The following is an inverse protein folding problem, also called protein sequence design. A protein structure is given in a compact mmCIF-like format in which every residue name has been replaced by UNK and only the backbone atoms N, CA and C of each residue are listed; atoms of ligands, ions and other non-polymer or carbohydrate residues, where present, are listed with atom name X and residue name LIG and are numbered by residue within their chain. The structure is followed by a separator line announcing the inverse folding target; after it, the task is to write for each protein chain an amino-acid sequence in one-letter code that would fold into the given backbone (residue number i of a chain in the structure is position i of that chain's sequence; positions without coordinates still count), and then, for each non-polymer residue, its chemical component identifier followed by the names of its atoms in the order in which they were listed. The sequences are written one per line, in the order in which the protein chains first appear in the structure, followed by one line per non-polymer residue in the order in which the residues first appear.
data_IF_529682736417
#
_entry.id   IF_529682736417
#
_cell.length_a   1.000
_cell.length_b   1.000
_cell.length_c   1.000
_cell.angle_alpha   90.00
_cell.angle_beta   90.00
_cell.angle_gamma   90.00
#
_symmetry.space_group_name_H-M   'P 1'
#
loop_
_entity.id
_entity.type
_entity.pdbx_description
1 polymer ?
#
# COMPACT_ATOMS: atom_id res chain seq x y z
N UNK A 1 49.02 35.13 -35.77
CA UNK A 1 49.64 34.33 -36.30
C UNK A 1 49.53 33.38 -37.02
N UNK A 2 48.46 32.90 -37.56
CA UNK A 2 48.06 31.42 -38.13
C UNK A 2 48.27 31.91 -39.71
N UNK A 3 48.49 33.39 -40.49
CA UNK A 3 48.46 33.92 -41.91
C UNK A 3 49.48 33.18 -42.80
N UNK A 4 50.14 32.77 -41.50
CA UNK A 4 51.93 32.28 -42.24
C UNK A 4 52.00 30.73 -43.02
N UNK A 5 51.15 30.07 -43.19
CA UNK A 5 50.95 29.07 -44.01
C UNK A 5 50.03 28.53 -44.57
N UNK A 6 49.38 29.42 -45.34
CA UNK A 6 48.76 29.29 -46.23
C UNK A 6 49.77 28.52 -47.83
N UNK A 7 48.94 27.28 -47.52
CA UNK A 7 49.72 26.25 -48.45
C UNK A 7 49.22 26.28 -50.03
N UNK A 8 50.17 27.06 -50.79
CA UNK A 8 50.07 27.13 -52.63
C UNK A 8 50.51 26.07 -53.17
N UNK A 9 49.98 24.87 -52.73
CA UNK A 9 49.46 23.36 -53.04
C UNK A 9 48.04 23.10 -53.73
N UNK A 10 48.41 23.27 -54.69
CA UNK A 10 46.34 23.16 -55.03
C UNK A 10 46.51 21.25 -55.41
N UNK A 11 45.49 20.93 -54.52
CA UNK A 11 44.75 19.72 -54.54
C UNK A 11 44.51 19.35 -55.99
N UNK A 12 45.37 18.25 -55.70
CA UNK A 12 44.61 17.99 -57.17
C UNK A 12 42.94 17.31 -57.23
N UNK A 13 41.93 16.31 -58.04
CA UNK A 13 41.05 16.67 -58.22
C UNK A 13 41.33 14.56 -58.05
N UNK A 14 42.47 14.23 -57.73
CA UNK A 14 42.46 12.50 -57.59
C UNK A 14 42.74 12.43 -55.97
N UNK A 15 43.20 13.51 -55.85
CA UNK A 15 43.94 13.20 -54.21
C UNK A 15 42.56 14.06 -53.33
N UNK A 16 41.03 14.84 -53.98
CA UNK A 16 40.10 15.40 -53.49
C UNK A 16 39.26 13.76 -53.18
N UNK A 17 39.10 12.95 -54.62
CA UNK A 17 38.38 11.74 -54.73
C UNK A 17 39.21 10.40 -53.13
N UNK A 18 40.41 10.39 -53.23
CA UNK A 18 40.48 9.49 -52.59
C UNK A 18 40.73 9.80 -51.08
N UNK A 19 40.49 11.06 -50.38
CA UNK A 19 40.27 11.38 -49.30
C UNK A 19 38.76 11.17 -49.14
N UNK A 20 37.66 11.51 -49.97
CA UNK A 20 36.76 11.53 -50.20
C UNK A 20 36.22 9.99 -49.68
N UNK A 21 36.61 9.06 -50.67
CA UNK A 21 36.59 7.88 -50.58
C UNK A 21 37.15 6.96 -49.10
N UNK A 22 38.44 7.59 -48.83
CA UNK A 22 38.87 6.69 -47.40
C UNK A 22 37.75 7.63 -46.15
N UNK A 23 37.27 8.57 -46.23
CA UNK A 23 36.86 8.99 -45.43
C UNK A 23 35.31 9.23 -45.52
N UNK A 24 34.67 8.18 -46.09
CA UNK A 24 33.12 8.49 -46.56
C UNK A 24 32.30 8.82 -45.43
N UNK A 25 32.43 8.21 -44.31
CA UNK A 25 31.96 8.09 -42.87
C UNK A 25 32.09 9.22 -42.19
N UNK A 26 32.91 10.02 -42.22
CA UNK A 26 32.77 11.57 -42.29
C UNK A 26 32.09 12.85 -42.78
N UNK A 27 31.60 12.38 -43.80
CA UNK A 27 30.30 12.77 -44.75
C UNK A 27 29.10 12.50 -44.84
N UNK A 28 28.94 11.33 -44.21
CA UNK A 28 27.56 10.91 -44.22
C UNK A 28 26.71 11.60 -43.20
N UNK A 29 25.69 12.31 -44.25
CA UNK A 29 24.89 13.02 -43.20
C UNK A 29 23.44 12.15 -43.02
N UNK A 30 23.24 11.96 -41.60
CA UNK A 30 22.38 11.28 -40.74
C UNK A 30 20.95 11.81 -41.35
N UNK A 31 19.88 10.53 -41.67
CA UNK A 31 19.02 10.98 -42.10
C UNK A 31 17.89 11.31 -41.31
N UNK A 32 17.36 12.38 -41.93
CA UNK A 32 16.36 13.05 -40.75
C UNK A 32 15.02 13.13 -41.61
N UNK A 33 14.40 12.64 -40.28
CA UNK A 33 12.72 12.24 -40.40
C UNK A 33 12.25 13.42 -39.83
N UNK A 34 11.62 13.88 -41.07
CA UNK A 34 9.98 15.01 -40.21
C UNK A 34 9.04 14.18 -40.19
N UNK A 35 9.16 14.12 -38.61
CA UNK A 35 7.87 13.70 -37.91
C UNK A 35 6.54 15.06 -37.26
N UNK A 36 5.39 14.46 -37.53
CA UNK A 36 3.96 15.47 -37.04
C UNK A 36 3.46 14.04 -36.03
N UNK A 37 2.77 15.21 -34.87
CA UNK A 37 2.27 14.55 -33.75
C UNK A 37 1.25 15.07 -33.34
N UNK A 38 0.19 15.05 -32.83
CA UNK A 38 -0.62 15.46 -32.07
C UNK A 38 -0.59 15.35 -30.48
N UNK A 39 -0.35 16.07 -29.96
CA UNK A 39 0.14 15.65 -28.12
C UNK A 39 -1.52 16.17 -27.66
N UNK A 40 -2.54 15.13 -26.92
CA UNK A 40 -4.02 15.23 -26.72
C UNK A 40 -3.19 14.90 -24.64
N UNK A 41 -3.94 15.72 -24.05
CA UNK A 41 -3.94 15.52 -22.13
C UNK A 41 -5.49 15.22 -21.86
N UNK A 42 -5.04 14.53 -20.42
CA UNK A 42 -6.82 14.51 -19.90
C UNK A 42 -7.48 15.86 -20.24
N UNK A 43 -6.78 16.98 -19.22
CA UNK A 43 -7.39 18.10 -18.78
C UNK A 43 -7.89 18.90 -20.05
N UNK A 44 -8.08 18.69 -21.64
CA UNK A 44 -8.02 19.24 -22.67
C UNK A 44 -9.59 18.87 -23.03
N UNK A 45 -10.13 18.13 -22.33
CA UNK A 45 -11.23 16.79 -22.37
C UNK A 45 -12.37 16.97 -21.02
N UNK A 46 -11.70 17.42 -19.81
CA UNK A 46 -12.48 17.45 -18.55
C UNK A 46 -13.72 18.37 -18.52
N UNK A 47 -13.42 19.96 -19.32
CA UNK A 47 -14.75 20.75 -19.14
C UNK A 47 -15.79 20.31 -19.96
N UNK A 48 -15.56 19.28 -21.39
CA UNK A 48 -16.04 18.73 -21.85
C UNK A 48 -17.28 17.18 -21.18
N UNK A 49 -17.23 17.24 -19.93
CA UNK A 49 -17.36 16.20 -19.09
C UNK A 49 -18.20 16.60 -18.33
N UNK A 50 -19.48 15.91 -18.75
CA UNK A 50 -20.66 16.41 -17.60
C UNK A 50 -21.19 14.69 -16.64
N UNK A 51 -21.55 14.71 -15.52
CA UNK A 51 -21.70 13.65 -14.49
C UNK A 51 -23.19 14.34 -14.29
N UNK A 52 -24.12 13.54 -14.94
CA UNK A 52 -25.60 13.63 -14.56
C UNK A 52 -25.87 12.84 -12.79
N UNK A 53 -26.42 12.96 -11.74
CA UNK A 53 -26.37 12.15 -10.30
C UNK A 53 -27.21 10.88 -11.06
N UNK A 54 -27.82 10.54 -11.91
CA UNK A 54 -28.08 9.15 -12.10
C UNK A 54 -26.52 8.37 -12.26
N UNK A 55 -25.73 9.05 -12.97
CA UNK A 55 -24.51 8.19 -13.21
C UNK A 55 -23.32 8.19 -12.09
N UNK A 56 -23.59 8.72 -11.24
CA UNK A 56 -22.99 8.98 -9.54
C UNK A 56 -23.94 7.88 -8.97
N UNK A 57 -24.93 8.01 -8.41
CA UNK A 57 -25.71 6.88 -8.29
C UNK A 57 -25.28 5.78 -8.65
N UNK A 58 -25.36 5.33 -10.06
CA UNK A 58 -25.43 3.60 -10.40
C UNK A 58 -23.71 3.38 -10.22
N UNK A 59 -22.93 4.30 -10.23
CA UNK A 59 -21.53 4.39 -9.93
C UNK A 59 -21.00 3.88 -8.57
N UNK A 60 -22.05 4.21 -7.63
CA UNK A 60 -21.98 4.01 -5.69
C UNK A 60 -22.67 2.58 -6.06
N UNK A 61 -23.73 2.11 -6.95
CA UNK A 61 -24.16 1.14 -6.45
C UNK A 61 -23.54 -0.26 -7.30
N UNK A 62 -23.15 0.05 -8.16
CA UNK A 62 -22.55 -1.24 -8.98
C UNK A 62 -21.22 -1.27 -8.20
N UNK A 63 -20.76 0.02 -7.69
CA UNK A 63 -19.25 -0.64 -6.93
C UNK A 63 -19.46 -0.16 -5.30
N UNK A 64 -20.61 -0.64 -4.52
CA UNK A 64 -20.45 -0.70 -3.37
C UNK A 64 -19.37 -1.46 -2.62
N UNK A 65 -19.05 -2.14 -3.58
CA UNK A 65 -17.66 -3.08 -2.22
C UNK A 65 -16.40 -2.08 -2.19
N UNK A 66 -16.32 -1.53 -2.99
CA UNK A 66 -15.36 -0.16 -3.02
C UNK A 66 -15.36 0.98 -2.40
N UNK A 67 -16.65 0.95 -2.10
CA UNK A 67 -17.08 1.72 -0.34
C UNK A 67 -17.23 1.13 0.75
N UNK A 68 -17.04 -0.45 0.91
CA UNK A 68 -16.49 -0.92 2.29
C UNK A 68 -15.42 -0.52 3.15
N UNK A 69 -16.14 0.34 4.09
CA UNK A 69 -14.99 0.27 5.34
C UNK A 69 -15.11 -1.03 6.22
N UNK A 70 -13.77 -1.63 6.03
CA UNK A 70 -13.92 -2.95 7.03
C UNK A 70 -14.00 -2.58 8.38
N UNK A 71 -14.58 -3.90 9.40
CA UNK A 71 -14.46 -3.62 10.76
C UNK A 71 -13.26 -3.66 11.02
N UNK A 72 -13.04 -2.67 11.86
CA UNK A 72 -11.53 -2.60 12.66
C UNK A 72 -11.68 -2.37 14.06
N UNK A 73 -10.11 -3.48 14.63
CA UNK A 73 -10.59 -3.38 16.06
C UNK A 73 -9.34 -2.22 16.51
N UNK A 74 -9.24 -1.78 18.16
CA UNK A 74 -8.12 -1.29 18.47
C UNK A 74 -8.32 -1.83 19.57
N UNK A 75 -6.79 -2.52 19.79
CA UNK A 75 -6.69 -3.32 21.61
C UNK A 75 -5.54 -3.52 21.68
N UNK A 76 -4.73 -3.68 22.90
CA UNK A 76 -3.69 -3.89 22.98
C UNK A 76 -3.82 -5.38 23.80
N UNK A 77 -2.36 -5.91 24.20
CA UNK A 77 -2.43 -6.93 25.04
C UNK A 77 -0.55 -6.98 25.85
N UNK A 78 -0.35 -8.82 26.42
CA UNK A 78 0.06 -8.76 26.99
C UNK A 78 0.69 -10.32 26.66
N UNK A 79 1.63 -10.50 26.24
CA UNK A 79 2.64 -11.95 25.22
C UNK A 79 3.30 -12.36 26.53
N UNK A 80 3.05 -13.74 27.11
CA UNK A 80 3.64 -14.62 27.55
C UNK A 80 4.18 -15.72 26.87
N UNK A 81 5.46 -15.84 26.83
CA UNK A 81 6.15 -16.53 25.94
C UNK A 81 7.11 -18.01 26.70
N UNK A 82 6.21 -19.26 26.65
CA UNK A 82 6.67 -20.64 27.16
C UNK A 82 8.52 -20.61 26.59
N UNK A 83 8.96 -20.61 27.70
CA UNK A 83 10.26 -20.86 27.90
C UNK A 83 10.58 -22.08 27.98
N UNK A 84 10.76 -23.21 26.83
CA UNK A 84 11.27 -24.12 26.85
C UNK A 84 12.75 -24.10 27.37
N UNK A 85 13.38 -25.03 28.13
CA UNK A 85 14.66 -25.44 28.55
C UNK A 85 15.68 -25.75 27.50
N UNK A 86 16.82 -26.01 27.11
CA UNK A 86 17.40 -26.81 26.19
C UNK A 86 17.02 -27.92 25.64
N UNK A 87 16.57 -28.95 26.21
CA UNK A 87 16.29 -30.48 26.19
C UNK A 87 15.18 -30.39 25.30
N UNK A 88 14.14 -29.79 24.98
CA UNK A 88 13.20 -30.07 23.98
C UNK A 88 11.93 -30.88 23.98
N UNK A 89 12.18 -31.45 25.10
CA UNK A 89 11.46 -32.92 25.38
C UNK A 89 9.50 -32.00 25.62
N UNK A 90 8.86 -33.09 25.96
CA UNK A 90 7.30 -32.82 25.59
C UNK A 90 6.85 -32.56 27.08
N UNK A 91 7.68 -33.09 28.31
CA UNK A 91 7.66 -32.55 29.57
C UNK A 91 8.36 -31.34 29.99
N UNK A 92 9.29 -31.16 29.41
CA UNK A 92 9.66 -29.58 29.19
C UNK A 92 9.00 -28.35 28.52
N UNK A 93 8.28 -28.90 27.64
CA UNK A 93 7.43 -28.28 26.80
C UNK A 93 6.47 -27.70 27.93
N UNK A 94 5.75 -28.43 27.97
CA UNK A 94 4.61 -28.62 28.79
C UNK A 94 4.37 -27.68 30.07
N UNK A 95 5.79 -28.06 30.84
CA UNK A 95 6.26 -27.29 32.28
C UNK A 95 6.16 -25.66 31.88
N UNK A 96 7.13 -25.79 30.97
CA UNK A 96 7.19 -23.80 29.72
C UNK A 96 6.41 -23.24 30.28
N UNK A 97 4.85 -24.22 29.18
CA UNK A 97 3.31 -23.71 28.58
C UNK A 97 2.65 -23.28 30.15
N UNK A 98 2.69 -24.51 31.37
CA UNK A 98 2.16 -24.31 32.74
C UNK A 98 2.44 -23.43 32.93
N UNK A 99 3.70 -22.50 33.11
CA UNK A 99 4.86 -21.08 33.90
C UNK A 99 4.55 -20.70 33.17
N UNK A 100 4.14 -20.13 31.75
CA UNK A 100 3.67 -19.07 30.66
C UNK A 100 2.22 -18.53 31.14
N UNK A 101 1.52 -19.70 31.77
CA UNK A 101 -0.05 -19.92 31.46
C UNK A 101 -0.09 -19.38 33.59
N UNK A 102 0.38 -19.79 34.19
CA UNK A 102 0.49 -19.14 35.64
C UNK A 102 0.90 -17.93 36.06
N UNK A 103 2.03 -16.99 35.18
CA UNK A 103 2.10 -16.17 35.12
C UNK A 103 1.00 -15.02 34.16
N UNK A 104 0.30 -15.48 33.12
CA UNK A 104 -0.41 -14.83 32.74
C UNK A 104 -1.74 -14.80 33.69
N UNK A 105 -2.11 -15.78 34.36
CA UNK A 105 -3.32 -15.69 34.94
C UNK A 105 -2.92 -14.99 36.53
N UNK A 106 -1.73 -14.56 37.00
CA UNK A 106 -1.59 -13.54 37.74
C UNK A 106 -1.44 -12.23 37.66
N UNK A 107 -1.37 -11.93 36.28
CA UNK A 107 -1.20 -10.57 35.44
C UNK A 107 -2.49 -10.29 35.53
N UNK A 108 -3.20 -11.41 34.92
CA UNK A 108 -5.02 -11.03 34.44
C UNK A 108 -5.69 -10.56 36.48
N UNK A 109 -4.98 -10.94 37.50
CA UNK A 109 -5.62 -11.00 38.43
C UNK A 109 -5.00 -9.04 39.50
N UNK A 110 -4.18 -9.12 38.76
CA UNK A 110 -3.81 -7.67 39.13
C UNK A 110 -4.56 -6.71 38.80
N UNK A 111 -4.75 -7.30 36.85
CA UNK A 111 -5.70 -5.96 36.12
C UNK A 111 -7.33 -5.72 36.91
N UNK A 112 -7.89 -7.20 37.30
CA UNK A 112 -8.83 -7.49 37.74
C UNK A 112 -9.00 -6.67 38.95
N UNK A 113 -7.59 -6.54 39.92
CA UNK A 113 -7.79 -5.50 40.89
C UNK A 113 -7.19 -3.91 40.83
N UNK A 114 -7.60 -3.64 39.96
CA UNK A 114 -7.46 -2.30 39.10
C UNK A 114 -5.96 -1.51 39.21
N UNK A 115 -5.14 -3.01 38.77
CA UNK A 115 -3.66 -2.29 38.06
C UNK A 115 -3.74 -2.21 36.61
N UNK A 116 -2.86 -0.97 36.38
CA UNK A 116 -2.94 -0.67 35.12
C UNK A 116 -2.43 -1.51 34.06
N UNK A 117 -3.08 -1.72 32.83
CA UNK A 117 -2.87 -2.94 31.84
C UNK A 117 -1.61 -2.62 31.01
N UNK A 118 -1.25 -1.08 30.89
CA UNK A 118 -0.50 -0.62 30.24
C UNK A 118 0.98 -0.73 31.29
N UNK A 119 0.57 -0.35 32.36
CA UNK A 119 1.85 -0.38 33.55
C UNK A 119 2.31 -2.13 33.15
N UNK A 120 1.55 -2.94 33.16
CA UNK A 120 1.53 -4.19 33.28
C UNK A 120 2.38 -4.68 32.14
N UNK A 121 2.01 -4.24 30.80
CA UNK A 121 2.30 -4.75 29.63
C UNK A 121 3.79 -4.72 29.40
N UNK A 122 3.63 -3.24 29.52
CA UNK A 122 5.24 -2.36 29.77
C UNK A 122 6.44 -3.85 30.75
N UNK A 123 5.44 -3.61 31.73
CA UNK A 123 6.65 -4.64 32.81
C UNK A 123 6.75 -6.18 32.45
N UNK A 124 5.70 -6.65 31.68
CA UNK A 124 5.63 -8.12 31.89
C UNK A 124 4.97 -9.15 30.42
N UNK A 125 5.11 -8.15 29.54
CA UNK A 125 5.28 -8.84 27.85
C UNK A 125 6.51 -9.08 27.32
N UNK A 126 6.02 -10.07 26.89
CA UNK A 126 7.52 -10.65 25.98
C UNK A 126 7.15 -10.23 24.89
N UNK A 127 6.55 -9.78 24.14
CA UNK A 127 6.30 -8.49 23.19
C UNK A 127 7.07 -7.32 23.45
N UNK A 128 8.56 -7.59 23.51
CA UNK A 128 9.00 -6.12 23.40
C UNK A 128 8.53 -4.74 22.31
N UNK A 129 7.98 -4.93 21.68
CA UNK A 129 7.31 -3.54 20.69
C UNK A 129 6.16 -3.41 21.24
N UNK A 130 4.99 -3.88 21.10
CA UNK A 130 3.97 -3.39 21.72
C UNK A 130 4.45 -2.99 23.42
N UNK A 131 4.82 -3.77 24.29
CA UNK A 131 4.96 -3.89 25.28
C UNK A 131 5.20 -2.11 26.06
N UNK A 132 6.33 -1.91 25.22
CA UNK A 132 7.02 -0.54 25.61
C UNK A 132 5.73 0.63 25.22
N UNK A 133 5.08 0.16 24.57
CA UNK A 133 3.86 1.05 24.19
C UNK A 133 2.52 0.58 25.05
N UNK A 134 2.85 0.26 26.33
CA UNK A 134 1.48 -0.53 27.13
C UNK A 134 1.04 -1.58 26.31
N UNK A 135 1.65 -2.34 26.01
CA UNK A 135 0.60 -3.59 24.89
C UNK A 135 -0.01 -2.92 23.83
N UNK A 136 0.06 -2.11 23.60
CA UNK A 136 -0.57 -1.09 22.08
C UNK A 136 -0.60 -2.12 20.71
N UNK A 137 -1.34 -2.21 20.20
CA UNK A 137 -1.27 -3.20 18.67
C UNK A 137 -1.90 -1.94 17.79
N UNK A 138 -2.15 -0.40 18.64
CA UNK A 138 -3.01 -0.03 17.30
C UNK A 138 -3.88 -0.39 16.48
N UNK A 139 -4.76 0.27 15.61
CA UNK A 139 -6.12 -0.28 14.75
C UNK A 139 -5.36 -1.08 13.77
N UNK A 140 -6.16 -2.20 13.72
CA UNK A 140 -6.11 -3.24 12.54
C UNK A 140 -7.41 -3.93 12.33
N UNK A 141 -7.26 -4.18 11.01
CA UNK A 141 -8.26 -4.96 10.10
C UNK A 141 -8.96 -6.38 10.62
N UNK A 142 -10.30 -6.79 10.92
CA UNK A 142 -10.55 -8.25 11.43
C UNK A 142 -9.91 -8.70 10.22
N UNK A 143 -9.35 -10.21 10.43
CA UNK A 143 -8.79 -10.98 9.69
C UNK A 143 -6.99 -10.97 9.45
N UNK A 144 -6.30 -9.70 10.37
CA UNK A 144 -4.90 -9.63 10.38
C UNK A 144 -4.28 -10.54 11.56
N UNK A 145 -5.36 -11.11 12.41
CA UNK A 145 -4.53 -11.57 13.81
C UNK A 145 -5.11 -12.88 13.80
N UNK A 146 -4.14 -14.11 14.45
CA UNK A 146 -4.39 -15.19 14.50
C UNK A 146 -5.70 -15.93 15.14
N UNK A 147 -6.05 -16.49 14.68
CA UNK A 147 -7.57 -17.00 14.49
C UNK A 147 -7.71 -17.39 16.26
N UNK A 148 -7.52 -18.10 16.79
CA UNK A 148 -7.51 -17.91 18.42
C UNK A 148 -7.59 -16.48 19.25
N UNK A 149 -7.11 -15.53 18.56
CA UNK A 149 -6.80 -14.32 19.19
C UNK A 149 -7.80 -13.43 18.91
N UNK A 150 -8.46 -13.83 17.40
CA UNK A 150 -9.34 -12.96 16.42
C UNK A 150 -10.95 -13.34 17.44
N UNK A 151 -10.68 -14.61 17.77
CA UNK A 151 -11.80 -15.78 18.00
C UNK A 151 -12.21 -15.34 19.57
N UNK A 152 -11.01 -14.82 20.29
CA UNK A 152 -11.39 -14.12 22.15
C UNK A 152 -11.90 -12.53 21.44
N UNK A 153 -10.77 -11.93 21.29
CA UNK A 153 -11.37 -10.94 20.82
C UNK A 153 -12.54 -10.30 20.38
N UNK A 154 -13.61 -10.74 19.40
CA UNK A 154 -14.52 -11.09 18.96
C UNK A 154 -16.23 -11.11 20.35
N UNK A 155 -15.33 -11.70 21.45
CA UNK A 155 -16.40 -12.40 22.55
C UNK A 155 -16.14 -11.08 23.14
N UNK A 156 -15.08 -9.89 23.07
CA UNK A 156 -15.22 -9.07 24.17
C UNK A 156 -16.03 -7.75 23.92
N UNK A 157 -16.52 -7.38 24.70
CA UNK A 157 -16.77 -5.65 24.90
C UNK A 157 -15.87 -4.86 24.81
N UNK A 158 -15.77 -3.45 24.45
CA UNK A 158 -15.30 -1.76 24.47
C UNK A 158 -15.04 -2.12 25.98
N UNK A 159 -13.18 -2.07 26.07
CA UNK A 159 -12.66 -1.53 27.50
C UNK A 159 -12.66 -3.05 28.28
N UNK A 160 -13.11 -4.16 28.13
CA UNK A 160 -12.67 -5.64 28.66
C UNK A 160 -11.75 -6.41 28.40
N UNK A 161 -11.25 -7.30 28.83
CA UNK A 161 -10.11 -7.53 29.48
C UNK A 161 -10.64 -9.12 28.95
N UNK A 162 -9.81 -9.84 28.37
CA UNK A 162 -9.72 -11.53 28.01
C UNK A 162 -9.27 -12.17 29.01
N UNK A 163 -9.93 -13.61 29.37
CA UNK A 163 -9.21 -14.56 29.96
C UNK A 163 -7.53 -14.91 28.97
N UNK A 164 -6.45 -15.20 29.90
CA UNK A 164 -5.01 -16.09 29.15
C UNK A 164 -5.44 -16.97 27.84
N UNK A 165 -5.42 -16.77 26.87
CA UNK A 165 -5.76 -17.55 25.51
C UNK A 165 -4.15 -17.83 25.06
N UNK A 166 -4.19 -19.21 24.39
CA UNK A 166 -2.72 -19.82 23.92
C UNK A 166 -3.40 -19.51 22.38
N UNK A 167 -1.96 -19.16 21.77
CA UNK A 167 -1.62 -19.15 20.38
C UNK A 167 -0.46 -19.64 20.21
N UNK A 168 -0.08 -20.09 18.71
CA UNK A 168 1.49 -20.53 18.54
C UNK A 168 2.64 -19.33 18.91
N UNK A 169 1.76 -18.62 19.17
CA UNK A 169 3.45 -17.02 20.03
C UNK A 169 3.27 -17.65 21.71
N UNK A 170 2.12 -17.98 22.06
CA UNK A 170 2.20 -18.33 23.85
C UNK A 170 0.85 -17.12 24.26
N UNK A 171 0.54 -17.48 25.37
CA UNK A 171 -0.63 -16.95 26.04
C UNK A 171 -0.70 -15.48 25.79
N UNK A 172 -1.83 -14.95 25.77
CA UNK A 172 -2.28 -13.66 25.15
C UNK A 172 -3.22 -13.23 26.40
N UNK A 173 -3.19 -11.95 27.02
CA UNK A 173 -3.94 -11.22 27.89
C UNK A 173 -4.35 -10.24 27.07
N UNK A 174 -5.48 -10.04 26.09
CA UNK A 174 -6.23 -9.00 25.28
C UNK A 174 -7.14 -8.45 25.62
N UNK A 175 -7.06 -6.52 25.50
CA UNK A 175 -8.16 -5.53 26.06
C UNK A 175 -8.40 -5.44 24.56
N UNK A 176 -9.77 -5.24 24.66
CA UNK A 176 -10.21 -4.63 23.62
C UNK A 176 -10.45 -2.98 23.71
N UNK A 177 -9.89 -1.82 23.18
CA UNK A 177 -9.99 -0.72 23.71
C UNK A 177 -11.35 0.28 22.45
N UNK A 178 -11.31 -0.48 21.41
CA UNK A 178 -12.78 0.09 20.54
C UNK A 178 -13.23 -0.79 19.30
N UNK A 179 -14.04 -0.93 18.82
CA UNK A 179 -14.74 -1.23 17.42
C UNK A 179 -14.95 -0.34 16.88
N UNK A 180 -14.57 -0.45 15.46
CA UNK A 180 -14.89 0.67 14.22
C UNK A 180 -15.83 -0.28 13.49
N UNK A 181 -17.40 -0.29 13.21
CA UNK A 181 -18.03 -1.23 12.38
C UNK A 181 -17.76 -0.99 11.25
N UNK A 182 -18.21 -2.73 10.64
CA UNK A 182 -18.06 -3.07 9.06
C UNK A 182 -19.41 -1.28 8.37
N UNK A 183 -19.01 -0.53 7.85
CA UNK A 183 -20.11 0.07 7.22
C UNK A 183 -19.89 0.43 5.72
N UNK A 184 -20.89 0.54 4.83
CA UNK A 184 -20.72 1.05 3.74
C UNK A 184 -20.74 2.94 3.63
N UNK A 185 -19.80 3.52 3.06
CA UNK A 185 -19.72 4.85 3.12
C UNK A 185 -21.04 5.44 2.11
N UNK A 186 -22.01 6.31 2.73
CA UNK A 186 -23.06 6.20 2.11
C UNK A 186 -22.68 7.60 0.61
N UNK A 187 -23.52 7.82 -0.15
CA UNK A 187 -23.38 8.77 -1.33
C UNK A 187 -22.73 9.92 -1.12
N UNK A 188 -23.05 10.29 -0.16
CA UNK A 188 -23.15 11.47 0.02
C UNK A 188 -21.54 11.83 0.37
N UNK A 189 -21.02 11.04 1.45
CA UNK A 189 -19.62 11.03 1.92
C UNK A 189 -18.67 10.82 0.45
N UNK A 190 -18.87 10.03 -0.40
CA UNK A 190 -18.18 9.70 -1.35
C UNK A 190 -18.15 10.06 -2.92
N UNK A 191 -19.20 11.19 -2.89
CA UNK A 191 -20.36 11.59 -4.23
C UNK A 191 -18.88 12.67 -5.15
N UNK A 192 -17.83 13.31 -3.91
CA UNK A 192 -16.79 13.78 -4.63
C UNK A 192 -15.87 13.03 -5.05
N UNK A 193 -15.52 12.28 -4.52
CA UNK A 193 -14.46 10.97 -4.89
C UNK A 193 -15.34 10.16 -6.23
N UNK A 194 -16.80 9.94 -6.49
CA UNK A 194 -17.11 9.33 -7.83
C UNK A 194 -17.38 10.32 -8.83
N UNK A 195 -17.76 11.17 -8.75
CA UNK A 195 -17.40 12.32 -9.60
C UNK A 195 -16.22 12.64 -10.10
N UNK A 196 -14.88 12.53 -9.50
CA UNK A 196 -13.47 12.57 -9.73
C UNK A 196 -13.34 11.25 -10.80
N UNK A 197 -13.28 10.27 -10.44
CA UNK A 197 -13.37 8.86 -10.74
C UNK A 197 -14.40 9.03 -12.28
N UNK A 198 -15.48 9.80 -12.64
CA UNK A 198 -16.15 9.31 -13.38
C UNK A 198 -15.57 10.31 -14.65
N UNK A 199 -15.04 11.48 -13.97
CA UNK A 199 -14.54 12.25 -14.92
C UNK A 199 -13.26 11.78 -15.76
N UNK A 200 -12.43 11.53 -14.72
CA UNK A 200 -11.10 10.58 -15.35
C UNK A 200 -11.62 9.61 -16.26
N UNK A 201 -12.41 8.68 -16.06
CA UNK A 201 -12.92 7.62 -16.80
C UNK A 201 -13.80 7.91 -18.37
N UNK A 202 -14.93 8.96 -18.52
CA UNK A 202 -15.27 9.63 -19.48
C UNK A 202 -13.93 10.30 -20.31
N UNK A 203 -13.47 10.92 -19.51
CA UNK A 203 -11.90 11.92 -20.32
C UNK A 203 -11.09 10.69 -20.76
N UNK A 204 -10.50 9.14 -20.34
CA UNK A 204 -9.57 8.67 -21.05
C UNK A 204 -10.55 8.14 -22.06
N UNK A 205 -12.08 7.92 -22.00
CA UNK A 205 -12.48 6.93 -22.95
C UNK A 205 -12.27 8.22 -24.26
N UNK A 206 -12.78 9.78 -24.03
CA UNK A 206 -12.66 10.30 -25.31
C UNK A 206 -11.26 10.44 -25.59
N UNK A 207 -10.93 10.42 -25.34
CA UNK A 207 -9.27 10.69 -25.62
C UNK A 207 -8.94 10.02 -26.21
N UNK A 208 -8.92 8.59 -26.07
CA UNK A 208 -9.31 7.23 -26.71
C UNK A 208 -9.83 7.04 -28.37
N UNK A 209 -10.66 7.74 -28.35
CA UNK A 209 -11.87 8.05 -29.14
C UNK A 209 -11.11 8.79 -30.25
N UNK A 210 -10.42 10.04 -29.89
CA UNK A 210 -9.93 10.99 -30.59
C UNK A 210 -8.51 10.33 -30.94
N UNK A 211 -7.85 9.65 -30.29
CA UNK A 211 -6.34 9.19 -31.15
C UNK A 211 -6.97 8.10 -32.22
N UNK A 212 -8.06 7.58 -31.39
CA UNK A 212 -7.99 6.48 -32.88
C UNK A 212 -8.51 7.27 -33.99
N UNK A 213 -9.32 7.78 -33.81
CA UNK A 213 -9.70 8.86 -35.36
C UNK A 213 -8.54 9.69 -36.02
N UNK A 214 -7.48 9.79 -35.42
CA UNK A 214 -6.40 10.54 -36.17
C UNK A 214 -5.96 9.52 -36.82
N UNK A 215 -5.61 8.47 -35.85
CA UNK A 215 -5.11 7.15 -36.39
C UNK A 215 -5.54 6.70 -37.45
N UNK A 216 -6.34 6.74 -37.46
CA UNK A 216 -7.45 6.71 -39.03
C UNK A 216 -7.21 7.39 -39.61
N UNK A 217 -7.45 8.55 -40.10
CA UNK A 217 -7.50 9.51 -40.89
C UNK A 217 -6.05 9.70 -40.92
N UNK A 218 -4.74 9.12 -40.96
CA UNK A 218 -3.44 9.24 -41.06
C UNK A 218 -3.01 8.04 -42.14
N UNK A 219 -4.11 7.08 -42.14
CA UNK A 219 -3.62 5.83 -42.83
C UNK A 219 -4.77 6.01 -44.42
N UNK A 220 -5.24 7.07 -44.48
CA UNK A 220 -6.02 7.25 -46.00
C UNK A 220 -4.98 8.69 -46.42
#
# INVERSE_FOLDING_TARGET
PGDHFKSTEKVSPEEIKSFYEKNKSRFEVPEKIKVQYVKTVPKDYENLIDNRNEDIEDYHKTKIADFRVRKMYKAAHILFRPEAKDDNSEESTKKAEELAKKEADGVLKKIRNGASFSGLAKKYSDDTVSGKNGGSLGEFPEGMMVTEFENALKKLSPKETSEPIKTSFGFHIIRLDEITPERIKPLEEVKEEIIKKLKENKTRRKMRRVVKHIHRSAKE
#
